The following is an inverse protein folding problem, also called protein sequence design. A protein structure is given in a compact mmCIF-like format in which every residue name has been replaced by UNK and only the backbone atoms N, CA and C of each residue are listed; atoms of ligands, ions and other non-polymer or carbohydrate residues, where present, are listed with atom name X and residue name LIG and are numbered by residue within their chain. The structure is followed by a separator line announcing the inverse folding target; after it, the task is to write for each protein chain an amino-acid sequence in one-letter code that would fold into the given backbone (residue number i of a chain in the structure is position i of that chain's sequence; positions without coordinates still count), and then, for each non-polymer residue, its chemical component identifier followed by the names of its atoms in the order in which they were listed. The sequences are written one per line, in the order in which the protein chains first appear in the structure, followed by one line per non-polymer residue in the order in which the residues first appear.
data_IF_365557501178
#
_entry.id   IF_365557501178
#
_cell.length_a   1.000
_cell.length_b   1.000
_cell.length_c   1.000
_cell.angle_alpha   90.00
_cell.angle_beta   90.00
_cell.angle_gamma   90.00
#
_symmetry.space_group_name_H-M   'P 1'
#
loop_
_entity.id
_entity.type
_entity.pdbx_description
1 polymer ?
#
# COMPACT_ATOMS: atom_id res chain seq x y z
N UNK A 1 24.10 -7.46 -19.40
CA UNK A 1 24.44 -8.96 -19.76
C UNK A 1 23.83 -10.00 -18.73
N UNK A 2 22.87 -10.61 -18.63
CA UNK A 2 22.41 -11.43 -17.44
C UNK A 2 23.18 -12.89 -17.37
N UNK A 3 23.82 -12.59 -16.27
CA UNK A 3 24.89 -13.40 -15.55
C UNK A 3 23.91 -14.46 -14.21
N UNK A 4 23.08 -15.16 -14.54
CA UNK A 4 22.59 -16.14 -13.93
C UNK A 4 21.48 -17.01 -14.73
N UNK A 5 22.26 -18.42 -15.02
CA UNK A 5 22.20 -19.94 -15.96
C UNK A 5 21.12 -19.97 -14.75
N UNK A 6 20.48 -19.75 -13.38
CA UNK A 6 20.85 -20.35 -12.31
C UNK A 6 19.11 -20.28 -11.91
N UNK A 7 18.12 -21.27 -11.92
CA UNK A 7 17.08 -21.03 -11.50
C UNK A 7 16.89 -20.70 -9.79
N UNK A 8 15.79 -19.87 -9.68
CA UNK A 8 15.23 -19.60 -8.49
C UNK A 8 15.09 -20.93 -7.41
N UNK A 9 15.83 -20.96 -6.36
CA UNK A 9 15.07 -22.61 -5.34
C UNK A 9 13.57 -22.70 -5.73
N UNK A 10 12.76 -23.99 -5.71
CA UNK A 10 11.80 -24.04 -5.47
C UNK A 10 11.06 -24.33 -4.20
N UNK A 11 12.40 -24.70 -3.10
CA UNK A 11 12.08 -24.32 -1.65
C UNK A 11 13.39 -23.41 -1.17
N UNK A 12 12.96 -22.84 0.04
CA UNK A 12 14.16 -22.57 0.69
C UNK A 12 13.97 -23.21 2.42
N UNK A 13 15.09 -23.29 2.59
CA UNK A 13 14.97 -24.22 4.43
C UNK A 13 14.89 -23.68 5.44
N UNK A 14 14.93 -22.14 5.24
CA UNK A 14 14.92 -21.21 6.35
C UNK A 14 14.98 -19.59 5.75
N UNK A 15 14.39 -18.80 6.58
CA UNK A 15 14.27 -17.01 6.48
C UNK A 15 15.30 -16.68 6.04
N UNK A 16 16.92 -16.90 6.55
CA UNK A 16 17.80 -16.81 6.75
C UNK A 16 18.55 -17.12 5.05
N UNK A 17 17.81 -18.30 4.78
CA UNK A 17 18.55 -18.70 3.50
C UNK A 17 17.68 -18.11 2.20
N UNK A 18 16.64 -17.26 2.48
CA UNK A 18 16.24 -16.44 1.78
C UNK A 18 16.84 -15.21 1.56
N UNK A 19 16.97 -14.26 2.67
CA UNK A 19 17.81 -13.80 2.69
C UNK A 19 19.28 -12.87 2.02
N UNK A 20 19.74 -14.28 2.44
CA UNK A 20 21.38 -14.56 1.89
C UNK A 20 21.17 -14.76 0.39
N UNK A 21 20.39 -14.92 -0.31
CA UNK A 21 19.95 -15.47 -1.76
C UNK A 21 19.76 -13.83 -2.25
N UNK A 22 19.03 -13.35 -1.52
CA UNK A 22 18.80 -12.15 -2.26
C UNK A 22 19.50 -10.54 -1.58
N UNK A 23 20.53 -11.11 -1.07
CA UNK A 23 21.35 -9.91 -0.70
C UNK A 23 22.49 -10.32 -1.76
N UNK A 24 22.81 -11.52 -2.75
CA UNK A 24 23.70 -11.32 -3.20
C UNK A 24 23.15 -11.58 -5.14
N UNK A 25 21.78 -11.87 -5.00
CA UNK A 25 20.95 -11.94 -5.91
C UNK A 25 20.58 -10.70 -6.33
N UNK A 26 20.46 -10.08 -7.62
CA UNK A 26 19.33 -8.92 -8.01
C UNK A 26 17.82 -9.23 -8.33
N UNK A 27 16.79 -9.29 -8.15
CA UNK A 27 15.48 -9.56 -8.39
C UNK A 27 15.44 -9.25 -10.12
N UNK A 28 16.01 -8.43 -10.24
CA UNK A 28 15.89 -8.21 -11.94
C UNK A 28 16.82 -9.52 -12.59
N UNK A 29 17.30 -9.78 -12.56
CA UNK A 29 18.08 -11.33 -12.73
C UNK A 29 17.12 -12.33 -13.12
N UNK A 30 16.17 -12.13 -12.45
CA UNK A 30 15.14 -13.36 -12.52
C UNK A 30 13.46 -13.07 -12.77
N UNK A 31 13.57 -11.83 -13.68
CA UNK A 31 12.47 -11.52 -13.69
C UNK A 31 11.43 -12.08 -15.08
N UNK A 32 12.09 -12.88 -15.73
CA UNK A 32 11.34 -14.28 -15.98
C UNK A 32 10.76 -15.10 -15.80
N UNK A 33 11.71 -15.87 -14.26
CA UNK A 33 11.03 -16.64 -13.70
C UNK A 33 9.47 -16.37 -12.56
N UNK A 34 9.27 -14.96 -12.40
CA UNK A 34 8.43 -14.63 -11.80
C UNK A 34 7.62 -14.56 -12.52
N UNK A 35 6.24 -14.44 -11.87
CA UNK A 35 4.63 -14.13 -12.14
C UNK A 35 4.11 -13.00 -11.76
N UNK A 36 3.23 -12.48 -11.87
CA UNK A 36 2.57 -11.76 -12.04
C UNK A 36 1.35 -11.74 -10.59
N UNK A 37 1.79 -11.21 -9.39
CA UNK A 37 0.86 -11.88 -8.78
C UNK A 37 -0.36 -10.54 -8.14
N UNK A 38 -1.36 -11.13 -8.06
CA UNK A 38 -2.94 -10.09 -7.70
C UNK A 38 -3.21 -10.01 -6.20
N UNK A 39 -2.44 -9.13 -5.07
CA UNK A 39 -2.33 -8.77 -4.25
C UNK A 39 -4.16 -8.46 -4.18
N UNK A 40 -4.74 -9.76 -3.22
CA UNK A 40 -6.54 -9.16 -3.22
C UNK A 40 -5.81 -8.99 -1.37
N UNK A 41 -6.43 -7.18 -1.34
CA UNK A 41 -6.22 -6.76 -0.07
C UNK A 41 -7.66 -6.77 0.20
N UNK A 42 -8.12 -7.17 1.10
CA UNK A 42 -9.57 -7.01 2.31
C UNK A 42 -9.75 -5.26 2.31
N UNK A 43 -11.19 -5.58 2.41
CA UNK A 43 -12.36 -4.53 1.98
C UNK A 43 -11.56 -3.87 2.93
N UNK A 44 -11.68 -3.62 4.24
CA UNK A 44 -11.16 -2.68 4.92
C UNK A 44 -9.82 -1.90 5.04
N UNK A 45 -8.68 -3.18 4.38
CA UNK A 45 -7.91 -2.35 3.58
C UNK A 45 -7.57 -1.70 2.84
N UNK A 46 -8.90 -1.78 1.64
CA UNK A 46 -8.92 -1.15 0.39
C UNK A 46 -9.30 0.19 0.56
N UNK A 47 -10.39 -0.15 1.87
CA UNK A 47 -10.61 1.53 2.34
C UNK A 47 -10.08 2.47 3.04
N UNK A 48 -9.19 2.27 3.92
CA UNK A 48 -8.05 2.83 4.39
C UNK A 48 -7.00 3.60 3.91
N UNK A 49 -6.95 2.53 2.45
CA UNK A 49 -5.86 3.21 1.39
C UNK A 49 -6.78 4.39 0.27
N UNK A 50 -8.02 4.23 0.20
CA UNK A 50 -8.37 5.00 -0.20
C UNK A 50 -8.75 6.12 0.01
N UNK A 51 -9.43 6.09 1.41
CA UNK A 51 -9.09 7.28 2.56
C UNK A 51 -7.66 8.20 2.54
N UNK A 52 -6.91 7.30 2.81
CA UNK A 52 -5.29 8.02 3.00
C UNK A 52 -5.16 8.63 1.43
N UNK A 53 -5.04 8.00 0.53
CA UNK A 53 -4.92 8.66 -1.11
C UNK A 53 -6.04 10.08 -1.19
N UNK A 54 -7.17 10.10 -0.78
CA UNK A 54 -7.74 11.36 -0.50
C UNK A 54 -7.15 12.33 0.76
N UNK A 55 -6.73 12.11 1.78
CA UNK A 55 -5.80 13.09 1.90
C UNK A 55 -4.58 13.62 1.86
N UNK A 56 -3.69 12.57 0.51
CA UNK A 56 -3.00 13.26 -0.06
C UNK A 56 -3.21 14.19 -1.12
N UNK A 57 -3.95 13.69 -1.77
CA UNK A 57 -4.66 14.30 -3.01
C UNK A 57 -5.38 16.04 -2.80
N UNK A 58 -5.92 16.14 -1.32
CA UNK A 58 -6.11 17.27 -1.44
C UNK A 58 -4.88 18.07 -0.03
N UNK A 59 -4.24 17.30 0.33
CA UNK A 59 -2.50 17.80 0.61
C UNK A 59 -2.86 18.28 1.94
N UNK A 60 -3.83 17.39 2.98
CA UNK A 60 -4.13 17.69 3.94
C UNK A 60 -2.86 17.31 5.36
N UNK A 61 -2.19 17.84 5.74
CA UNK A 61 -0.88 17.96 6.93
C UNK A 61 -2.11 16.82 8.45
N UNK A 62 -0.74 16.35 9.10
CA UNK A 62 -1.57 14.52 10.02
C UNK A 62 -2.39 15.89 11.29
N UNK A 63 -2.07 16.86 11.36
CA UNK A 63 -3.07 17.47 11.94
C UNK A 63 -4.68 17.64 11.93
N UNK A 64 -4.79 18.16 10.86
CA UNK A 64 -5.79 18.46 10.01
C UNK A 64 -6.91 16.78 9.48
N UNK A 65 -5.80 16.21 9.29
CA UNK A 65 -6.25 14.83 9.36
C UNK A 65 -7.05 14.27 10.46
N UNK A 66 -6.23 14.50 11.83
CA UNK A 66 -6.77 14.42 12.84
C UNK A 66 -7.93 14.98 12.99
N UNK A 67 -7.98 16.20 13.13
CA UNK A 67 -9.22 17.06 13.27
C UNK A 67 -10.22 16.44 12.62
N UNK A 68 -10.28 16.18 10.99
CA UNK A 68 -11.75 15.58 10.60
C UNK A 68 -11.91 14.16 10.90
N UNK A 69 -11.25 13.19 11.30
CA UNK A 69 -11.32 12.14 11.75
C UNK A 69 -12.22 12.29 13.17
N UNK A 70 -11.87 13.25 14.20
CA UNK A 70 -12.22 13.78 15.81
C UNK A 70 -13.71 14.11 14.98
N UNK A 71 -13.81 15.10 14.18
CA UNK A 71 -15.39 15.87 13.79
C UNK A 71 -16.00 14.70 12.76
N UNK A 72 -15.69 13.77 12.29
CA UNK A 72 -16.50 12.15 11.46
C UNK A 72 -16.89 11.67 12.28
N UNK A 73 -15.89 11.42 13.54
CA UNK A 73 -16.55 10.11 14.76
C UNK A 73 -17.75 11.19 15.60
N UNK A 74 -17.52 12.50 16.02
CA UNK A 74 -18.46 13.45 16.48
C UNK A 74 -19.96 13.22 15.67
N UNK A 75 -19.56 13.63 14.42
CA UNK A 75 -21.08 13.86 13.34
C UNK A 75 -21.57 12.25 13.11
N UNK A 76 -20.98 11.71 13.74
CA UNK A 76 -21.30 9.84 13.49
C UNK A 76 -20.96 9.73 11.80
N UNK A 77 -20.15 10.08 10.96
CA UNK A 77 -20.21 9.96 10.24
C UNK A 77 -18.92 9.32 9.21
N UNK A 78 -18.16 8.78 8.34
CA UNK A 78 -16.88 8.73 7.60
C UNK A 78 -16.16 9.95 7.28
N UNK A 79 -14.97 10.09 7.45
CA UNK A 79 -14.50 10.80 6.98
C UNK A 79 -14.51 11.30 5.79
N UNK A 80 -14.74 11.13 4.74
CA UNK A 80 -15.28 10.46 3.45
C UNK A 80 -16.32 11.73 3.47
N UNK A 81 -17.30 10.95 3.61
CA UNK A 81 -18.65 12.02 3.89
C UNK A 81 -18.42 13.38 4.59
N UNK A 82 -17.67 13.51 5.30
CA UNK A 82 -17.40 14.93 6.02
C UNK A 82 -16.45 15.73 4.86
N UNK A 83 -15.64 14.89 4.58
CA UNK A 83 -14.89 15.71 3.38
C UNK A 83 -15.58 16.25 2.26
N UNK A 84 -16.31 14.93 1.85
CA UNK A 84 -17.36 15.76 0.70
C UNK A 84 -18.54 16.64 1.01
N UNK A 85 -18.50 16.50 2.37
CA UNK A 85 -19.69 17.76 2.69
C UNK A 85 -19.22 18.93 2.46
N UNK A 86 -17.72 18.99 3.31
CA UNK A 86 -16.89 19.78 3.14
C UNK A 86 -16.36 20.67 1.83
N UNK A 87 -16.47 20.30 0.52
CA UNK A 87 -15.87 20.31 -0.29
C UNK A 87 -17.23 20.90 -1.33
N UNK A 88 -18.87 20.41 -0.90
CA UNK A 88 -19.76 20.54 -1.80
C UNK A 88 -20.31 22.14 -1.11
N UNK A 89 -20.03 22.38 0.23
CA UNK A 89 -20.38 24.11 0.64
C UNK A 89 -19.10 24.88 0.45
N UNK A 90 -18.14 24.53 -0.18
CA UNK A 90 -17.26 25.82 -0.60
C UNK A 90 -17.40 25.53 -2.46
N UNK A 91 -18.21 25.06 -2.86
CA UNK A 91 -18.36 25.75 -4.38
C UNK A 91 -19.69 26.11 -4.67
#
# INVERSE_FOLDING_TARGET
MARSNTQIPEEFKSIEEIQNFWDQYSTADYWNQMEDVDIKLSPKLKLQLELKKLYRILGFSPKQIAEIEAKAQKENMSSKQLISKLVLEHI
#
